data_IF_597517778510
#
_entry.id   IF_597517778510
#
_cell.length_a   1.000
_cell.length_b   1.000
_cell.length_c   1.000
_cell.angle_alpha   90.00
_cell.angle_beta   90.00
_cell.angle_gamma   90.00
#
_symmetry.space_group_name_H-M   'P 1'
#
loop_
_entity.id
_entity.type
_entity.pdbx_description
1 polymer ?
#
# COMPACT_ATOMS: atom_id res chain seq x y z
N UNK A 1 1.38 26.21 22.87
CA UNK A 1 0.27 25.91 21.57
C UNK A 1 0.83 25.47 20.38
N UNK A 2 0.52 24.15 20.14
CA UNK A 2 0.66 23.69 18.45
C UNK A 2 0.26 23.45 17.60
N UNK A 3 -0.71 24.07 16.85
CA UNK A 3 -1.69 23.71 15.92
C UNK A 3 -0.76 22.32 14.76
N UNK A 4 -0.77 21.54 15.39
CA UNK A 4 -0.74 20.22 14.20
C UNK A 4 -0.76 20.45 13.08
N UNK A 5 0.34 20.48 12.01
CA UNK A 5 0.06 20.52 10.57
C UNK A 5 -0.73 19.80 9.81
N UNK A 6 -1.45 18.58 10.59
CA UNK A 6 -2.59 17.69 10.39
C UNK A 6 -3.41 18.46 9.71
N UNK A 7 -4.64 19.48 9.95
CA UNK A 7 -5.39 19.72 9.42
C UNK A 7 -5.80 20.71 8.07
N UNK A 8 -4.49 20.86 7.65
CA UNK A 8 -4.59 21.74 6.32
C UNK A 8 -4.49 20.54 5.38
N UNK A 9 -3.84 19.44 5.47
CA UNK A 9 -3.85 18.60 4.46
C UNK A 9 -5.39 17.81 3.89
N UNK A 10 -5.98 17.85 4.99
CA UNK A 10 -6.99 17.11 5.07
C UNK A 10 -7.97 17.95 4.28
N UNK A 11 -7.93 19.16 4.56
CA UNK A 11 -8.85 20.18 3.46
C UNK A 11 -8.30 19.75 2.01
N UNK A 12 -7.00 20.21 1.94
CA UNK A 12 -6.34 19.84 0.24
C UNK A 12 -6.93 19.36 -0.21
N UNK A 13 -6.86 18.18 0.01
CA UNK A 13 -7.42 16.85 -0.62
C UNK A 13 -8.90 16.89 -1.03
N UNK A 14 -9.73 17.60 0.03
CA UNK A 14 -11.25 17.47 0.01
C UNK A 14 -11.19 18.93 -0.80
N UNK A 15 -10.36 20.39 -1.03
CA UNK A 15 -10.84 20.94 -2.13
C UNK A 15 -10.24 20.99 -2.97
N UNK A 16 -9.12 19.87 -3.55
CA UNK A 16 -8.73 19.96 -4.70
C UNK A 16 -9.31 19.52 -6.02
N UNK A 17 -10.59 18.38 -5.78
CA UNK A 17 -11.26 18.05 -6.70
C UNK A 17 -10.89 16.55 -7.60
N UNK A 18 -9.50 16.31 -6.29
CA UNK A 18 -8.44 15.04 -7.06
C UNK A 18 -9.52 14.30 -6.83
N UNK A 19 -10.59 13.66 -7.00
CA UNK A 19 -11.08 12.16 -7.02
C UNK A 19 -10.41 11.11 -6.97
N UNK A 20 -9.67 10.26 -5.95
CA UNK A 20 -8.87 9.10 -6.42
C UNK A 20 -9.65 8.05 -7.21
N UNK A 21 -9.12 7.47 -8.00
CA UNK A 21 -9.30 6.50 -8.62
C UNK A 21 -9.65 5.30 -8.44
N UNK A 22 -10.53 4.95 -8.17
CA UNK A 22 -11.39 4.26 -7.30
C UNK A 22 -10.55 2.82 -8.46
N UNK A 23 -10.12 1.93 -8.13
CA UNK A 23 -9.66 0.23 -8.86
C UNK A 23 -8.88 -0.08 -8.00
N UNK A 24 -8.68 -1.18 -8.64
CA UNK A 24 -7.56 -2.61 -8.32
C UNK A 24 -6.89 -2.70 -9.27
N UNK A 25 -4.94 -3.21 -8.48
CA UNK A 25 -4.02 -3.16 -9.47
C UNK A 25 -3.45 -4.47 -8.92
N UNK A 26 -3.64 -5.60 -9.49
CA UNK A 26 -3.36 -6.33 -9.79
C UNK A 26 -1.30 -6.59 -10.04
N UNK A 27 -0.86 -7.14 -9.16
CA UNK A 27 0.76 -7.45 -9.46
C UNK A 27 1.21 -8.56 -8.69
N UNK A 28 1.94 -9.24 -9.49
CA UNK A 28 2.87 -10.45 -9.32
C UNK A 28 3.45 -10.31 -8.17
N UNK A 29 3.67 -11.44 -7.30
CA UNK A 29 4.76 -10.75 -5.71
C UNK A 29 5.91 -10.70 -6.23
N UNK A 30 6.79 -11.68 -7.32
CA UNK A 30 7.79 -11.50 -8.07
C UNK A 30 7.98 -10.06 -8.59
N UNK A 31 6.82 -9.14 -9.05
CA UNK A 31 7.32 -7.67 -9.71
C UNK A 31 7.24 -6.71 -8.61
N UNK A 32 6.48 -7.07 -7.56
CA UNK A 32 6.61 -6.16 -6.48
C UNK A 32 8.28 -6.26 -5.55
N UNK A 33 8.79 -7.67 -5.33
CA UNK A 33 9.94 -7.54 -5.18
C UNK A 33 11.11 -7.42 -5.99
N UNK A 34 10.94 -6.87 -7.16
CA UNK A 34 12.09 -6.62 -8.21
C UNK A 34 11.74 -5.43 -8.32
N UNK A 35 10.41 -4.69 -7.89
CA UNK A 35 10.50 -3.56 -7.44
C UNK A 35 11.28 -2.79 -6.44
N UNK A 36 11.60 -3.74 -5.28
CA UNK A 36 12.32 -3.83 -3.83
C UNK A 36 10.90 -3.27 -2.73
N UNK A 37 9.55 -3.05 -3.03
CA UNK A 37 8.48 -3.29 -2.87
C UNK A 37 8.00 -3.96 -1.50
N UNK A 38 8.39 -5.23 -2.24
CA UNK A 38 8.43 -6.64 -1.14
C UNK A 38 9.35 -6.86 -0.97
N UNK A 39 10.14 -6.77 0.22
CA UNK A 39 11.15 -7.51 0.86
C UNK A 39 11.16 -9.02 0.95
N UNK A 40 9.76 -9.27 1.81
CA UNK A 40 9.89 -10.59 1.91
C UNK A 40 8.78 -11.23 1.99
N UNK A 41 8.22 -12.34 2.38
CA UNK A 41 6.86 -12.66 2.63
C UNK A 41 7.25 -14.32 2.73
N UNK A 42 7.15 -14.48 4.28
CA UNK A 42 7.77 -15.66 4.92
C UNK A 42 6.46 -16.50 4.86
N UNK A 43 6.94 -17.79 5.06
CA UNK A 43 5.75 -18.75 4.72
C UNK A 43 5.70 -19.27 3.08
N UNK A 44 5.95 -18.50 2.23
CA UNK A 44 5.56 -18.36 0.74
C UNK A 44 7.42 -18.02 -0.06
N UNK A 45 7.16 -19.74 -0.81
CA UNK A 45 8.15 -20.01 -1.52
C UNK A 45 8.77 -19.35 -2.91
N UNK A 46 6.74 -19.96 -3.60
CA UNK A 46 6.61 -19.55 -4.77
C UNK A 46 5.88 -18.31 -5.24
N UNK A 47 6.91 -17.49 -5.27
CA UNK A 47 6.19 -16.08 -5.46
C UNK A 47 5.77 -15.31 -6.87
N UNK A 48 6.15 -16.70 -7.64
CA UNK A 48 5.33 -16.77 -9.24
C UNK A 48 4.30 -17.51 -9.37
N UNK A 49 3.36 -17.56 -7.96
CA UNK A 49 2.12 -18.01 -8.36
C UNK A 49 1.57 -17.27 -7.17
N UNK A 50 1.44 -15.95 -6.83
CA UNK A 50 1.37 -15.27 -5.81
C UNK A 50 1.27 -13.96 -6.39
N UNK A 51 -0.26 -13.17 -6.68
CA UNK A 51 -0.82 -11.83 -7.01
C UNK A 51 -0.94 -11.22 -6.24
N UNK A 52 -0.45 -9.99 -5.67
CA UNK A 52 -1.05 -9.08 -4.72
C UNK A 52 -1.76 -7.84 -5.44
N UNK A 53 -3.58 -8.05 -5.22
CA UNK A 53 -4.07 -7.01 -5.51
C UNK A 53 -4.10 -5.73 -4.34
N UNK A 54 -3.94 -4.56 -4.96
CA UNK A 54 -4.07 -3.58 -4.18
C UNK A 54 -5.28 -2.74 -5.05
N UNK A 55 -6.05 -2.94 -3.85
CA UNK A 55 -7.31 -1.99 -4.08
C UNK A 55 -7.22 -0.59 -3.70
N UNK A 56 -8.37 0.67 -4.01
CA UNK A 56 -8.38 1.60 -3.15
C UNK A 56 -9.75 2.00 -3.58
N UNK A 57 -10.39 1.99 -2.03
CA UNK A 57 -12.18 2.02 -2.22
C UNK A 57 -12.44 3.40 -1.50
N UNK A 58 -11.56 3.89 -0.81
CA UNK A 58 -11.38 5.33 -0.50
C UNK A 58 -10.35 6.22 -0.34
N UNK A 59 -10.31 7.50 -0.13
CA UNK A 59 -9.25 8.53 -0.52
C UNK A 59 -8.11 8.04 0.20
N UNK A 60 -7.29 7.37 0.36
CA UNK A 60 -5.82 7.39 1.49
C UNK A 60 -6.21 5.85 2.19
N UNK A 61 -7.57 5.11 1.82
CA UNK A 61 -7.11 3.85 2.42
C UNK A 61 -6.75 2.54 1.11
N UNK A 62 -5.93 1.95 1.27
CA UNK A 62 -5.82 1.22 0.74
C UNK A 62 -5.39 -0.19 1.08
N UNK A 63 -6.31 -1.26 0.35
CA UNK A 63 -6.94 -2.54 0.46
C UNK A 63 -5.67 -3.52 -0.13
N UNK A 64 -4.40 -4.36 0.46
CA UNK A 64 -3.60 -5.30 -0.07
C UNK A 64 -4.23 -6.31 -0.16
N UNK A 65 -4.64 -7.61 -0.96
CA UNK A 65 -4.58 -8.71 -0.79
C UNK A 65 -3.74 -9.66 -1.54
N UNK A 66 -3.34 -11.03 -1.19
CA UNK A 66 -2.69 -12.07 -1.45
C UNK A 66 -3.91 -13.00 -1.90
N UNK A 67 -3.70 -13.13 -3.39
CA UNK A 67 -4.00 -14.15 -3.57
C UNK A 67 -3.22 -15.34 -4.60
N UNK A 68 -3.26 -16.90 -4.36
CA UNK A 68 -2.34 -18.00 -4.99
C UNK A 68 -3.33 -18.24 -5.92
N UNK A 69 -2.70 -18.06 -7.01
CA UNK A 69 -3.38 -18.88 -8.50
C UNK A 69 -4.72 -18.05 -8.72
N UNK A 70 -6.22 -18.85 -8.62
CA UNK A 70 -6.64 -18.50 -8.63
C UNK A 70 -8.09 -18.58 -7.09
N UNK A 71 -7.10 -18.64 -5.87
CA UNK A 71 -7.77 -18.59 -4.40
C UNK A 71 -7.56 -17.63 -3.89
N UNK A 72 -7.85 -17.11 -3.18
CA UNK A 72 -7.48 -16.00 -1.73
C UNK A 72 -6.67 -16.76 -0.83
N UNK A 73 -5.91 -15.91 -0.85
CA UNK A 73 -5.16 -16.70 1.21
C UNK A 73 -5.50 -15.88 2.50
N UNK A 74 -6.00 -16.96 3.42
CA UNK A 74 -6.50 -16.69 4.13
C UNK A 74 -5.33 -15.54 5.03
N UNK A 75 -5.53 -14.72 5.76
CA UNK A 75 -4.99 -13.80 6.22
C UNK A 75 -4.28 -12.83 5.71
N UNK A 76 -4.34 -13.43 4.08
CA UNK A 76 -3.57 -12.53 3.45
C UNK A 76 -4.34 -11.31 2.66
N UNK A 77 -4.62 -10.58 3.92
CA UNK A 77 -5.67 -9.51 3.32
C UNK A 77 -5.12 -8.46 4.10
N UNK A 78 -5.20 -6.84 3.78
CA UNK A 78 -4.57 -5.93 5.44
C UNK A 78 -4.95 -4.78 4.33
N UNK A 79 -5.55 -4.14 5.88
CA UNK A 79 -5.85 -2.46 4.93
C UNK A 79 -4.86 -1.22 5.37
N UNK A 80 -4.14 -0.32 4.84
CA UNK A 80 -3.27 0.59 5.28
C UNK A 80 -3.86 1.53 4.70
N UNK A 81 -4.03 2.97 5.47
CA UNK A 81 -3.88 3.85 5.43
C UNK A 81 -2.68 4.73 4.91
N UNK A 82 -2.58 5.83 3.99
CA UNK A 82 -2.14 6.11 3.56
C UNK A 82 -1.40 7.57 4.66
N UNK A 83 -1.94 7.90 5.84
CA UNK A 83 -1.45 8.54 6.93
C UNK A 83 -0.39 7.59 7.51
N UNK A 84 -0.91 6.47 7.97
CA UNK A 84 0.17 5.44 8.83
C UNK A 84 1.21 5.32 7.83
N UNK A 85 1.28 5.22 6.01
CA UNK A 85 2.50 5.12 5.44
C UNK A 85 3.95 6.19 5.81
N UNK A 86 2.76 7.44 5.52
CA UNK A 86 3.70 8.82 5.88
C UNK A 86 4.06 8.98 7.56
N UNK A 87 3.48 8.94 8.40
CA UNK A 87 3.48 8.85 9.91
C UNK A 87 4.99 7.67 10.16
N UNK A 88 4.42 6.52 8.94
CA UNK A 88 5.61 5.27 9.30
C UNK A 88 7.55 6.35 8.45
N UNK A 89 7.44 6.99 7.35
CA UNK A 89 8.33 7.48 6.11
C UNK A 89 8.78 8.80 7.26
N UNK A 90 7.83 9.27 8.44
CA UNK A 90 8.44 10.61 9.06
C UNK A 90 8.98 10.14 10.48
N UNK A 91 8.65 8.80 10.99
CA UNK A 91 9.61 8.57 11.55
C UNK A 91 10.71 7.07 11.27
N UNK A 92 10.88 7.47 10.00
CA UNK A 92 12.14 6.76 9.49
C UNK A 92 12.13 5.27 8.99
N UNK A 93 10.88 5.06 9.50
CA UNK A 93 10.44 3.36 9.12
C UNK A 93 10.28 2.96 7.81
N UNK A 94 11.64 1.81 7.44
CA UNK A 94 12.00 1.73 6.03
C UNK A 94 11.17 0.40 5.43
N UNK A 95 10.56 -0.13 6.51
CA UNK A 95 9.87 -1.51 5.90
C UNK A 95 8.77 -1.65 7.04
N UNK A 96 7.53 -2.14 6.27
CA UNK A 96 6.33 -2.19 6.83
C UNK A 96 6.21 -3.80 7.28
N UNK A 97 5.37 -4.08 8.25
CA UNK A 97 5.07 -5.84 8.66
C UNK A 97 3.40 -5.76 8.42
N UNK A 98 2.79 -6.75 6.69
CA UNK A 98 1.34 -6.76 6.84
C UNK A 98 0.80 -8.33 7.08
N UNK A 99 0.11 -8.70 7.26
CA UNK A 99 -0.49 -10.07 7.39
C UNK A 99 0.02 -10.87 8.38
N UNK A 100 -0.05 -10.36 9.43
CA UNK A 100 0.32 -10.77 10.62
C UNK A 100 1.85 -10.93 10.90
N UNK A 101 2.57 -9.81 10.04
CA UNK A 101 4.10 -10.10 10.52
C UNK A 101 4.63 -10.71 9.18
N UNK A 102 4.23 -11.54 8.10
CA UNK A 102 4.56 -12.49 7.49
C UNK A 102 4.76 -11.68 6.29
N UNK A 103 3.99 -10.96 5.96
CA UNK A 103 4.78 -9.79 4.64
C UNK A 103 5.49 -8.52 4.94
N UNK A 104 6.86 -8.52 4.85
CA UNK A 104 7.95 -7.25 4.85
C UNK A 104 7.19 -6.65 3.41
N UNK A 105 7.51 -5.12 4.05
CA UNK A 105 7.53 -4.66 2.68
C UNK A 105 7.87 -3.13 2.70
N UNK A 106 8.29 -2.73 1.62
CA UNK A 106 9.25 -1.15 1.79
C UNK A 106 8.41 0.15 1.53
N UNK A 107 7.79 0.64 2.97
CA UNK A 107 7.45 1.90 2.57
C UNK A 107 7.51 2.94 2.03
N UNK A 108 8.73 3.89 1.50
CA UNK A 108 9.11 4.36 0.85
C UNK A 108 8.40 3.96 -0.75
N UNK A 109 8.78 2.68 -1.30
CA UNK A 109 8.42 2.25 -2.26
C UNK A 109 6.89 1.90 -2.20
N UNK A 110 6.52 1.71 -1.60
CA UNK A 110 5.26 1.52 -1.76
C UNK A 110 4.43 2.71 -1.58
N UNK A 111 4.60 3.52 -0.96
CA UNK A 111 4.24 5.42 -1.11
C UNK A 111 4.44 5.51 -2.98
N UNK A 112 5.39 5.26 -2.67
CA UNK A 112 6.44 6.26 -4.09
C UNK A 112 4.97 5.39 -5.47
N UNK A 113 4.88 3.63 -5.26
CA UNK A 113 3.83 3.22 -6.00
C UNK A 113 2.72 3.30 -6.13
N UNK A 114 2.06 3.87 -4.78
CA UNK A 114 0.76 4.15 -4.76
C UNK A 114 0.47 5.29 -5.30
N UNK A 115 0.82 6.61 -4.82
CA UNK A 115 1.16 7.74 -4.84
C UNK A 115 0.83 8.21 -7.22
N UNK A 116 1.84 7.43 -7.43
CA UNK A 116 2.10 6.89 -8.87
C UNK A 116 0.95 6.61 -9.62
N UNK A 117 0.22 5.03 -8.70
CA UNK A 117 -0.82 5.07 -9.60
C UNK A 117 -2.30 5.03 -9.22
N UNK A 118 -2.42 5.73 -8.04
CA UNK A 118 -3.85 6.20 -7.70
C UNK A 118 -4.05 7.73 -7.39
N UNK A 119 -2.69 8.60 -7.22
CA UNK A 119 -2.95 9.92 -7.03
C UNK A 119 -2.63 10.93 -8.59
N UNK A 120 -2.10 10.05 -9.44
CA UNK A 120 -1.40 10.69 -10.59
C UNK A 120 -2.41 11.05 -11.58
N UNK A 121 -2.91 12.18 -11.15
CA UNK A 121 -3.48 13.19 -12.04
C UNK A 121 -2.98 12.88 -13.29
N UNK A 122 -3.72 12.88 -14.67
CA UNK A 122 -3.78 13.04 -15.87
C UNK A 122 -4.61 14.06 -16.35
#
# INVERSE_FOLDING_TARGET
MPFTKQYNHQRELERSGKVPKFGSYMYSARALSDKGVLVAWKGMSDYDKINVTISCDQVGVFVIEGTRGHIQMPGASAVVNIEDLLQAQFEAHQFMHLFEGNLKLNVNLLLHLVYKKFYRTQ
#
